data_IF_609246544280
#
_entry.id   IF_609246544280
#
_cell.length_a   1.000
_cell.length_b   1.000
_cell.length_c   1.000
_cell.angle_alpha   90.00
_cell.angle_beta   90.00
_cell.angle_gamma   90.00
#
_symmetry.space_group_name_H-M   'P 1'
#
loop_
_entity.id
_entity.type
_entity.pdbx_description
1 polymer ?
#
# COMPACT_ATOMS: atom_id res chain seq x y z
N UNK A 1 -14.89 -23.51 3.65
CA UNK A 1 -14.21 -23.49 4.87
C UNK A 1 -13.70 -21.99 4.49
N UNK A 2 -14.26 -21.20 5.96
CA UNK A 2 -13.32 -19.70 6.31
C UNK A 2 -11.92 -19.79 5.95
N UNK A 3 -11.50 -18.64 6.02
CA UNK A 3 -10.18 -18.39 5.78
C UNK A 3 -9.02 -18.73 6.86
N UNK A 4 -9.57 -18.83 8.09
CA UNK A 4 -8.82 -18.70 9.51
C UNK A 4 -8.68 -20.20 9.20
N UNK A 5 -10.02 -21.00 9.01
CA UNK A 5 -9.84 -22.94 8.79
C UNK A 5 -8.79 -23.21 7.85
N UNK A 6 -8.15 -22.78 6.85
CA UNK A 6 -6.99 -22.57 5.93
C UNK A 6 -5.75 -22.09 6.31
N UNK A 7 -5.75 -21.65 8.21
CA UNK A 7 -4.72 -20.99 8.10
C UNK A 7 -4.15 -18.92 8.11
N UNK A 8 -4.90 -19.07 7.31
CA UNK A 8 -5.01 -17.47 7.26
C UNK A 8 -5.67 -16.23 8.47
N UNK A 9 -4.95 -15.84 9.32
CA UNK A 9 -5.34 -15.62 10.53
C UNK A 9 -5.82 -14.20 10.55
N UNK A 10 -5.55 -13.25 9.60
CA UNK A 10 -5.50 -11.89 9.62
C UNK A 10 -5.13 -11.78 8.33
N UNK A 11 -6.57 -10.87 7.64
CA UNK A 11 -6.25 -10.30 6.15
C UNK A 11 -5.84 -8.54 6.37
N UNK A 12 -5.49 -7.63 5.71
CA UNK A 12 -5.54 -6.31 5.35
C UNK A 12 -6.14 -6.49 4.10
N UNK A 13 -7.12 -5.57 3.94
CA UNK A 13 -8.40 -5.55 2.92
C UNK A 13 -7.56 -3.62 2.57
N UNK A 14 -7.27 -3.32 1.44
CA UNK A 14 -6.70 -1.96 1.32
C UNK A 14 -7.99 -1.40 0.56
N UNK A 15 -8.27 -0.27 0.90
CA UNK A 15 -9.70 0.45 -0.23
C UNK A 15 -8.81 1.32 -1.37
N UNK A 16 -8.99 1.97 -2.14
CA UNK A 16 -8.89 2.12 -3.12
C UNK A 16 -9.15 3.43 -3.83
N UNK A 17 -10.31 3.82 -3.12
CA UNK A 17 -11.15 5.39 -3.07
C UNK A 17 -12.33 5.36 -1.63
N UNK A 18 -12.73 6.00 -1.46
CA UNK A 18 -13.55 6.11 -0.58
C UNK A 18 -14.92 5.21 -0.51
N UNK A 19 -15.52 4.71 -1.66
CA UNK A 19 -16.20 3.73 -1.42
C UNK A 19 -15.59 2.47 -1.18
N UNK A 20 -14.82 1.81 -1.44
CA UNK A 20 -13.86 0.60 -1.36
C UNK A 20 -13.73 0.43 -0.18
N UNK A 21 -13.43 1.96 0.89
CA UNK A 21 -12.54 2.00 1.64
C UNK A 21 -13.53 1.79 2.92
N UNK A 22 -15.39 2.46 2.74
CA UNK A 22 -16.35 2.14 3.43
C UNK A 22 -17.23 0.51 3.17
N UNK A 23 -16.36 -0.07 2.49
CA UNK A 23 -17.07 -1.80 1.90
C UNK A 23 -15.63 -2.58 3.02
N UNK A 24 -14.61 -2.14 2.81
CA UNK A 24 -13.58 -3.09 3.54
C UNK A 24 -13.54 -3.18 5.43
N UNK A 25 -14.02 -1.68 5.36
CA UNK A 25 -14.71 -0.96 7.17
C UNK A 25 -15.61 -1.75 7.28
N UNK A 26 -16.67 -2.18 6.40
CA UNK A 26 -17.95 -2.36 6.76
C UNK A 26 -18.00 -4.10 6.54
N UNK A 27 -17.20 -5.00 5.78
CA UNK A 27 -15.84 -6.76 6.38
C UNK A 27 -15.46 -6.33 7.24
N UNK A 28 -14.70 -5.64 7.67
CA UNK A 28 -13.76 -5.88 9.02
C UNK A 28 -14.58 -5.39 9.92
N UNK A 29 -16.14 -5.24 10.22
CA UNK A 29 -16.83 -4.64 11.59
C UNK A 29 -17.56 -6.47 11.68
N UNK A 30 -17.46 -7.10 10.57
CA UNK A 30 -18.54 -7.99 10.48
C UNK A 30 -17.35 -9.61 10.94
N UNK A 31 -15.92 -9.18 10.10
CA UNK A 31 -15.05 -10.46 10.42
C UNK A 31 -13.64 -10.28 11.32
N UNK A 32 -13.73 -11.23 12.25
CA UNK A 32 -12.78 -10.92 13.21
C UNK A 32 -11.76 -10.85 12.80
N UNK A 33 -10.97 -11.71 11.44
CA UNK A 33 -9.69 -11.73 11.20
C UNK A 33 -9.57 -10.49 10.14
N UNK A 34 -10.25 -9.41 9.71
CA UNK A 34 -10.17 -8.71 8.96
C UNK A 34 -10.01 -7.63 9.62
N UNK A 35 -9.17 -6.72 8.77
CA UNK A 35 -8.45 -5.40 9.36
C UNK A 35 -8.64 -4.43 7.84
N UNK A 36 -8.29 -3.19 7.92
CA UNK A 36 -8.19 -2.57 6.52
C UNK A 36 -7.46 -1.29 6.77
N UNK A 37 -6.84 -1.08 5.11
CA UNK A 37 -6.27 0.18 5.52
C UNK A 37 -7.89 1.53 4.21
N UNK A 38 -7.37 2.59 4.53
CA UNK A 38 -8.44 3.06 3.77
C UNK A 38 -7.73 4.09 3.09
N UNK A 39 -7.64 4.47 1.49
CA UNK A 39 -7.11 5.49 1.08
C UNK A 39 -7.24 5.94 -0.33
N UNK A 40 -6.96 6.85 -1.30
CA UNK A 40 -7.13 6.77 -2.73
C UNK A 40 -5.59 6.25 -3.69
N UNK A 41 -5.98 5.36 -4.15
CA UNK A 41 -5.13 4.94 -4.98
C UNK A 41 -4.80 5.80 -6.37
N UNK A 42 -3.11 6.15 -6.97
CA UNK A 42 -2.89 7.08 -7.66
C UNK A 42 -4.35 7.56 -9.04
N UNK A 43 -4.53 6.43 -8.97
CA UNK A 43 -5.66 6.50 -10.63
C UNK A 43 -7.38 7.28 -10.16
N UNK A 44 -7.51 7.15 -8.83
CA UNK A 44 -8.71 7.03 -8.26
C UNK A 44 -8.35 8.79 -7.55
N UNK A 45 -7.24 9.44 -7.41
CA UNK A 45 -6.87 10.43 -6.82
C UNK A 45 -7.86 12.01 -7.04
N UNK A 46 -8.51 11.98 -8.71
CA UNK A 46 -9.38 13.36 -9.22
C UNK A 46 -10.76 12.80 -8.06
N UNK A 47 -11.07 11.77 -8.08
CA UNK A 47 -12.12 11.58 -7.05
C UNK A 47 -12.05 12.64 -5.43
N UNK A 48 -10.87 12.48 -5.34
CA UNK A 48 -10.63 13.24 -3.90
C UNK A 48 -10.45 14.19 -3.67
N UNK A 49 -11.76 15.05 -3.18
CA UNK A 49 -12.30 16.43 -2.71
C UNK A 49 -11.85 16.36 -1.00
N UNK A 50 -12.08 17.66 -0.87
CA UNK A 50 -12.01 18.07 0.82
C UNK A 50 -12.80 17.20 1.48
N UNK A 51 -14.51 16.76 1.39
CA UNK A 51 -15.24 16.41 2.04
C UNK A 51 -14.69 14.26 2.18
N UNK A 52 -13.84 14.23 0.88
CA UNK A 52 -13.46 12.62 0.80
C UNK A 52 -12.41 12.77 1.64
N UNK A 53 -11.54 13.55 1.53
CA UNK A 53 -10.65 13.16 2.66
C UNK A 53 -10.88 13.53 4.24
N UNK A 54 -11.78 14.36 4.43
CA UNK A 54 -12.50 14.43 6.19
C UNK A 54 -13.09 12.88 6.45
N UNK A 55 -13.66 12.50 5.21
CA UNK A 55 -14.42 10.97 5.65
C UNK A 55 -13.11 10.45 5.81
N UNK A 56 -12.57 10.09 5.15
CA UNK A 56 -11.19 9.14 4.90
C UNK A 56 -10.61 9.02 6.63
N UNK A 57 -10.27 10.60 7.12
CA UNK A 57 -10.17 10.60 8.36
C UNK A 57 -10.74 10.30 9.69
N UNK A 58 -12.28 10.71 9.28
CA UNK A 58 -13.00 9.63 10.07
C UNK A 58 -12.96 8.09 10.32
N UNK A 59 -12.75 7.79 9.24
CA UNK A 59 -12.74 6.43 8.90
C UNK A 59 -11.35 5.80 9.90
N UNK A 60 -10.44 6.36 9.44
CA UNK A 60 -9.27 6.59 9.82
C UNK A 60 -9.32 5.95 11.57
N UNK A 61 -9.96 6.82 12.54
CA UNK A 61 -9.93 6.72 13.48
C UNK A 61 -11.18 5.32 14.02
N UNK A 62 -11.55 4.55 13.63
CA UNK A 62 -12.39 3.62 13.41
C UNK A 62 -11.75 2.11 13.86
N UNK A 63 -12.28 1.46 14.31
CA UNK A 63 -11.69 0.13 14.91
C UNK A 63 -11.03 -0.70 13.49
N UNK A 64 -9.97 -1.08 13.90
CA UNK A 64 -9.80 -2.12 12.79
C UNK A 64 -9.27 -1.83 11.52
N UNK A 65 -9.07 -0.21 11.34
CA UNK A 65 -8.19 0.55 10.38
C UNK A 65 -6.87 0.93 11.02
N UNK A 66 -5.93 0.13 10.13
CA UNK A 66 -4.68 -0.08 10.68
C UNK A 66 -3.66 0.28 9.83
N UNK A 67 -4.23 1.37 8.71
CA UNK A 67 -3.05 1.91 7.93
C UNK A 67 -3.97 2.90 7.03
N UNK A 68 -3.39 3.96 6.82
CA UNK A 68 -3.35 4.60 5.11
C UNK A 68 -3.13 4.14 4.24
N UNK A 69 -4.11 3.82 3.01
CA UNK A 69 -3.50 2.97 1.96
C UNK A 69 -4.89 2.60 1.22
N UNK A 70 -4.70 1.67 -0.23
CA UNK A 70 -3.53 1.79 -0.85
C UNK A 70 -3.08 3.58 -1.62
N UNK A 71 -2.26 3.83 -1.29
CA UNK A 71 -1.89 5.31 -1.57
C UNK A 71 -0.50 5.73 -2.23
N UNK A 72 -0.32 6.58 -3.30
CA UNK A 72 1.42 5.88 -4.24
C UNK A 72 0.77 7.37 -5.34
N UNK A 73 2.36 6.65 -6.03
CA UNK A 73 1.65 7.08 -7.39
C UNK A 73 2.48 5.98 -8.34
N UNK A 74 1.46 6.26 -9.36
CA UNK A 74 1.68 5.40 -10.83
C UNK A 74 1.34 6.13 -11.88
N UNK A 75 2.74 5.92 -13.05
CA UNK A 75 3.12 6.35 -13.98
C UNK A 75 3.07 5.07 -15.17
N UNK A 76 2.56 4.54 -14.70
CA UNK A 76 2.48 3.05 -16.17
C UNK A 76 1.47 3.19 -17.47
N UNK A 77 0.22 3.32 -16.15
CA UNK A 77 -1.40 3.43 -16.59
C UNK A 77 -1.62 5.16 -16.90
N UNK A 78 -2.35 4.90 -18.01
CA UNK A 78 -3.46 6.27 -17.52
C UNK A 78 -4.35 6.43 -17.19
N UNK A 79 -4.44 7.59 -16.12
CA UNK A 79 -4.94 8.07 -14.93
C UNK A 79 -5.06 9.19 -14.55
N UNK A 80 -4.96 9.98 -13.35
CA UNK A 80 -5.30 11.12 -12.92
C UNK A 80 -3.76 12.08 -13.00
N UNK A 81 -3.45 13.04 -13.40
CA UNK A 81 -2.14 13.59 -13.35
C UNK A 81 -1.11 13.78 -12.71
N UNK A 82 0.23 12.92 -12.76
CA UNK A 82 1.15 13.14 -12.12
C UNK A 82 1.08 14.18 -11.13
N UNK A 83 0.92 15.49 -11.23
CA UNK A 83 0.72 16.84 -10.37
C UNK A 83 -0.34 15.91 -9.28
N UNK A 84 -1.59 15.83 -9.52
CA UNK A 84 -2.47 15.55 -9.17
C UNK A 84 -2.13 14.37 -8.18
N UNK A 85 -1.68 13.08 -8.54
CA UNK A 85 -1.12 11.87 -7.67
C UNK A 85 -0.06 12.60 -6.65
N UNK A 86 0.85 13.20 -6.82
CA UNK A 86 1.91 14.05 -6.08
C UNK A 86 0.65 15.04 -4.64
N UNK A 87 0.00 15.58 -4.82
CA UNK A 87 -0.33 16.19 -4.07
C UNK A 87 -1.58 15.28 -3.46
N UNK A 88 -1.92 14.53 -4.13
CA UNK A 88 -3.11 13.82 -3.33
C UNK A 88 -2.28 12.79 -2.11
N UNK A 89 -1.26 12.42 -2.63
CA UNK A 89 -0.32 11.40 -2.15
C UNK A 89 0.44 12.16 -0.51
N UNK A 90 0.68 13.58 -1.09
CA UNK A 90 0.87 14.17 0.01
C UNK A 90 0.20 14.83 1.15
N UNK A 91 -0.94 14.97 0.65
CA UNK A 91 -2.36 15.03 1.68
C UNK A 91 -2.85 13.54 2.68
N UNK A 92 -2.19 12.88 1.68
CA UNK A 92 -2.85 11.54 2.52
C UNK A 92 -1.81 10.65 3.62
N UNK A 93 -0.47 11.25 3.11
CA UNK A 93 0.85 11.17 4.38
C UNK A 93 0.97 12.03 5.56
N UNK A 94 0.17 13.21 5.19
CA UNK A 94 0.02 14.18 6.30
C UNK A 94 -1.30 13.68 6.95
N UNK A 95 -2.23 13.20 6.76
CA UNK A 95 -3.75 12.40 7.35
C UNK A 95 -2.96 11.11 8.30
N UNK A 96 -1.95 9.94 7.64
CA UNK A 96 -1.47 8.97 8.09
C UNK A 96 -0.54 9.59 9.11
N UNK A 97 0.42 10.38 9.00
CA UNK A 97 0.63 11.27 9.83
C UNK A 97 0.10 11.92 11.63
N UNK A 98 -1.25 12.36 10.99
CA UNK A 98 -2.26 13.16 12.14
C UNK A 98 -2.93 11.77 13.01
N UNK A 99 -2.59 11.04 12.23
CA UNK A 99 -3.72 9.61 12.73
C UNK A 99 -2.87 8.62 12.92
N UNK A 100 -1.85 8.91 13.48
CA UNK A 100 -0.79 7.59 13.99
C UNK A 100 -0.68 6.57 13.28
N UNK A 101 -0.78 6.74 12.39
CA UNK A 101 -0.90 4.99 11.24
C UNK A 101 0.06 4.92 9.97
N UNK A 102 0.64 3.58 10.06
CA UNK A 102 1.24 3.43 8.82
C UNK A 102 0.77 4.15 7.74
N UNK A 103 1.55 3.82 6.09
CA UNK A 103 1.28 3.81 5.12
C UNK A 103 1.43 2.77 4.25
N UNK A 104 0.75 2.60 3.32
CA UNK A 104 0.18 1.01 2.43
C UNK A 104 0.96 1.92 1.38
N UNK A 105 1.93 1.73 1.09
CA UNK A 105 2.98 2.96 -0.47
C UNK A 105 2.58 2.16 -2.12
N UNK A 106 1.86 2.46 -3.22
CA UNK A 106 1.84 1.96 -3.95
C UNK A 106 3.05 3.11 -4.76
N UNK A 107 3.83 2.18 -5.66
CA UNK A 107 4.95 3.09 -6.33
C UNK A 107 4.91 2.10 -7.81
N UNK A 108 4.75 2.83 -8.85
CA UNK A 108 5.19 1.98 -10.27
C UNK A 108 5.49 3.26 -11.19
N UNK A 109 6.57 2.81 -11.64
CA UNK A 109 7.57 3.90 -12.97
C UNK A 109 7.43 5.10 -12.06
N UNK A 110 7.55 5.51 -11.02
CA UNK A 110 7.29 6.97 -10.49
C UNK A 110 8.22 7.01 -9.50
N UNK A 111 9.32 6.00 -9.28
CA UNK A 111 10.48 6.09 -7.91
C UNK A 111 11.21 7.55 -7.51
N UNK A 112 11.43 8.67 -8.89
CA UNK A 112 12.44 9.47 -8.50
C UNK A 112 11.11 10.47 -7.36
N UNK A 113 9.76 10.79 -7.95
CA UNK A 113 8.81 11.70 -7.29
C UNK A 113 8.74 11.06 -5.85
N UNK A 114 8.66 9.90 -6.33
CA UNK A 114 8.21 9.17 -4.56
C UNK A 114 9.32 9.11 -3.68
N UNK A 115 10.48 8.54 -4.02
CA UNK A 115 11.29 9.15 -3.29
C UNK A 115 11.78 10.16 -2.13
N UNK A 116 11.36 11.30 -3.59
CA UNK A 116 11.82 12.78 -2.85
C UNK A 116 10.35 12.92 -2.15
N UNK A 117 9.23 12.92 -2.83
CA UNK A 117 7.90 13.20 -1.69
C UNK A 117 8.11 12.16 -0.45
N UNK A 118 8.33 11.09 -0.09
CA UNK A 118 8.25 11.04 1.18
C UNK A 118 9.70 11.08 2.20
N UNK A 119 11.06 11.52 1.59
CA UNK A 119 11.87 12.18 1.90
C UNK A 119 11.19 13.47 2.64
N UNK A 120 10.53 14.15 1.74
CA UNK A 120 10.19 15.91 2.33
C UNK A 120 9.29 15.76 3.13
N UNK A 121 8.33 14.51 2.95
CA UNK A 121 7.02 14.70 4.33
C UNK A 121 7.64 13.74 5.28
N UNK A 122 9.31 13.37 5.48
CA UNK A 122 9.32 12.46 7.00
C UNK A 122 9.05 11.34 6.86
N UNK A 123 8.43 10.28 5.86
CA UNK A 123 8.07 8.90 6.00
C UNK A 123 8.79 8.29 6.52
N UNK A 124 8.66 7.38 7.42
CA UNK A 124 9.85 5.97 8.23
C UNK A 124 8.53 4.95 8.87
N UNK A 125 7.15 5.40 8.70
CA UNK A 125 6.43 3.73 8.91
C UNK A 125 5.16 3.50 7.72
N UNK A 126 5.53 2.47 7.57
CA UNK A 126 4.86 1.82 6.34
C UNK A 126 5.22 0.64 5.34
N UNK A 127 5.27 0.38 4.46
CA UNK A 127 4.96 -0.65 3.57
C UNK A 127 5.15 -0.20 1.74
N UNK A 128 6.38 -0.48 1.22
CA UNK A 128 6.26 -0.42 -0.13
C UNK A 128 5.63 -1.64 -0.43
N UNK A 129 4.09 -1.67 -0.93
CA UNK A 129 3.56 -3.53 -1.29
C UNK A 129 3.52 -3.72 -2.63
N UNK A 130 3.77 -4.90 -2.99
CA UNK A 130 3.95 -5.14 -4.24
C UNK A 130 5.31 -5.71 -4.79
N UNK A 131 5.75 -5.06 -4.03
CA UNK A 131 7.31 -4.38 -4.60
C UNK A 131 8.32 -5.11 -5.59
N UNK A 132 8.81 -4.75 -6.98
CA UNK A 132 9.19 -5.67 -7.72
C UNK A 132 10.48 -4.56 -8.37
N UNK A 133 10.90 -3.47 -7.90
CA UNK A 133 12.26 -2.86 -7.99
C UNK A 133 13.32 -4.00 -7.64
N UNK A 134 14.58 -3.24 -7.77
CA UNK A 134 16.12 -3.75 -7.74
C UNK A 134 16.75 -3.80 -5.84
N UNK A 135 17.52 -4.38 -5.75
CA UNK A 135 17.81 -4.14 -4.65
C UNK A 135 18.34 -2.90 -4.16
N UNK A 136 18.96 -2.02 -5.21
CA UNK A 136 19.52 -0.49 -5.14
C UNK A 136 17.97 0.43 -4.46
N UNK A 137 17.06 0.36 -4.96
CA UNK A 137 15.65 0.79 -4.87
C UNK A 137 15.08 0.33 -3.51
N UNK A 138 15.72 -1.12 -3.59
CA UNK A 138 15.06 -1.56 -1.78
C UNK A 138 16.00 -0.64 -0.80
N UNK A 139 16.98 -0.67 -1.00
CA UNK A 139 18.00 -0.14 0.35
C UNK A 139 16.96 0.94 0.60
N UNK A 140 16.93 2.01 -0.59
CA UNK A 140 16.52 3.33 -0.35
C UNK A 140 15.44 3.38 0.98
N UNK A 141 14.35 2.40 0.37
CA UNK A 141 13.18 2.46 1.36
C UNK A 141 13.49 1.64 2.79
N UNK A 142 14.30 1.08 2.52
CA UNK A 142 14.62 0.66 4.23
C UNK A 142 15.56 1.34 4.57
N UNK A 143 16.28 2.06 3.80
CA UNK A 143 17.34 3.19 4.61
C UNK A 143 16.02 4.08 5.24
N UNK A 144 15.00 4.59 4.96
CA UNK A 144 13.82 5.25 5.34
C UNK A 144 13.13 4.47 6.65
N UNK A 145 13.12 3.42 7.13
CA UNK A 145 12.72 2.41 7.74
C UNK A 145 11.22 1.94 7.57
N UNK A 146 11.11 2.11 5.88
CA UNK A 146 10.51 1.19 5.55
C UNK A 146 10.18 -0.30 5.05
N UNK A 147 9.13 -0.90 5.21
CA UNK A 147 9.10 -2.57 5.17
C UNK A 147 9.19 -2.61 3.37
N UNK A 148 9.20 -3.72 3.17
CA UNK A 148 8.85 -3.98 1.75
C UNK A 148 8.04 -5.67 1.73
N UNK A 149 7.18 -5.38 0.78
CA UNK A 149 6.58 -6.83 0.68
C UNK A 149 6.63 -7.34 -0.63
N UNK A 150 6.23 -8.30 -0.73
CA UNK A 150 6.52 -9.39 -2.38
C UNK A 150 5.11 -10.29 -2.12
N UNK A 151 4.66 -10.39 -3.23
CA UNK A 151 3.38 -11.09 -3.75
C UNK A 151 3.93 -12.27 -4.46
N UNK A 152 3.40 -13.05 -5.13
CA UNK A 152 3.15 -14.50 -5.94
C UNK A 152 4.05 -13.62 -7.30
N UNK A 153 4.48 -12.58 -7.41
CA UNK A 153 5.04 -12.00 -8.77
C UNK A 153 6.87 -12.39 -8.54
N UNK A 154 7.39 -13.19 -6.75
CA UNK A 154 8.33 -13.45 -7.38
C UNK A 154 8.68 -14.74 -7.74
N UNK A 155 7.75 -15.10 -8.21
CA UNK A 155 7.70 -16.82 -8.69
C UNK A 155 7.59 -16.91 -10.20
N UNK A 156 7.20 -15.35 -10.76
CA UNK A 156 7.47 -15.09 -12.10
C UNK A 156 8.95 -15.59 -13.15
N UNK A 157 8.73 -16.02 -14.19
CA UNK A 157 10.00 -16.24 -14.90
C UNK A 157 10.70 -14.87 -15.44
N UNK A 158 9.55 -13.97 -15.16
CA UNK A 158 10.22 -12.47 -16.17
C UNK A 158 10.28 -11.91 -14.64
N UNK A 159 10.46 -12.35 -13.53
CA UNK A 159 10.59 -11.52 -12.29
C UNK A 159 12.22 -11.35 -11.87
N UNK A 160 12.76 -10.66 -12.91
CA UNK A 160 14.57 -10.61 -12.00
C UNK A 160 15.02 -9.76 -10.82
N UNK A 161 14.52 -8.67 -10.94
CA UNK A 161 14.78 -7.76 -9.81
C UNK A 161 14.56 -8.32 -8.72
N UNK A 162 13.01 -8.46 -8.25
CA UNK A 162 12.29 -8.09 -7.31
C UNK A 162 12.86 -9.80 -5.82
N UNK A 163 12.94 -10.85 -6.55
CA UNK A 163 14.29 -12.04 -6.10
C UNK A 163 15.45 -12.06 -5.41
N UNK A 164 16.51 -10.72 -6.50
CA UNK A 164 17.82 -9.91 -6.02
C UNK A 164 17.24 -9.13 -4.39
N UNK A 165 15.82 -8.44 -4.77
CA UNK A 165 15.63 -7.72 -3.60
C UNK A 165 15.26 -8.22 -2.55
N UNK A 166 14.27 -9.41 -2.65
CA UNK A 166 14.01 -10.19 -1.40
C UNK A 166 15.23 -11.17 -0.47
N UNK A 167 15.97 -11.53 -1.55
CA UNK A 167 17.17 -11.81 -0.62
C UNK A 167 18.44 -10.79 -0.36
N UNK A 168 18.36 -9.69 -0.34
CA UNK A 168 18.68 -8.36 0.43
C UNK A 168 18.37 -8.17 1.28
N UNK A 169 16.85 -8.05 1.21
CA UNK A 169 16.19 -6.83 2.61
C UNK A 169 15.84 -8.03 3.54
N UNK A 170 16.54 -7.00 5.05
CA UNK A 170 16.38 -8.08 6.06
C UNK A 170 14.93 -8.59 6.35
N UNK A 171 15.17 -9.73 6.94
CA UNK A 171 14.30 -10.43 7.40
C UNK A 171 13.14 -9.77 8.58
N UNK A 172 13.50 -9.17 9.05
CA UNK A 172 12.45 -8.27 10.32
C UNK A 172 12.00 -6.92 9.51
N UNK A 173 12.25 -7.10 8.09
CA UNK A 173 11.77 -5.81 7.37
C UNK A 173 11.35 -6.18 5.99
N UNK A 174 10.80 -7.46 5.65
CA UNK A 174 10.01 -7.95 4.90
C UNK A 174 8.82 -8.97 4.87
N UNK A 175 7.59 -8.27 4.59
CA UNK A 175 6.08 -8.92 4.30
C UNK A 175 5.74 -9.64 3.18
N UNK A 176 5.22 -10.62 3.04
CA UNK A 176 4.18 -11.18 2.42
C UNK A 176 2.76 -11.00 2.19
N UNK A 177 2.34 -10.85 0.99
CA UNK A 177 0.53 -10.96 0.73
C UNK A 177 0.73 -11.23 -0.92
N UNK A 178 -0.41 -11.16 -0.66
CA UNK A 178 -1.12 -11.66 -2.18
C UNK A 178 -1.45 -10.78 -3.54
N UNK A 179 -1.85 -9.72 -2.88
CA UNK A 179 -2.03 -8.76 -4.21
C UNK A 179 -3.47 -8.80 -4.70
N UNK A 180 -4.28 -10.06 -4.10
CA UNK A 180 -5.61 -10.74 -4.71
C UNK A 180 -6.63 -9.52 -5.04
N UNK A 181 -7.27 -10.03 -6.53
CA UNK A 181 -7.14 -11.42 -7.45
C UNK A 181 -5.76 -11.11 -8.21
N UNK A 182 -5.19 -10.59 -8.28
CA UNK A 182 -3.83 -10.54 -8.99
C UNK A 182 -2.67 -11.34 -8.32
N UNK A 183 -1.60 -11.63 -9.40
CA UNK A 183 -0.53 -11.89 -9.01
C UNK A 183 -0.41 -13.16 -7.96
N UNK A 184 -1.20 -14.04 -8.72
CA UNK A 184 -1.33 -15.94 -8.42
C UNK A 184 0.03 -16.14 -8.83
N UNK A 185 0.88 -16.63 -7.57
CA UNK A 185 2.12 -17.60 -7.88
C UNK A 185 2.00 -18.65 -9.03
N UNK A 186 2.81 -19.03 -9.56
CA UNK A 186 3.16 -20.01 -10.50
C UNK A 186 3.45 -21.02 -9.41
N UNK A 187 2.89 -22.34 -9.65
CA UNK A 187 2.01 -23.07 -10.63
C UNK A 187 0.46 -22.62 -10.92
N UNK A 188 -0.16 -22.16 -9.82
CA UNK A 188 -1.40 -21.85 -9.66
C UNK A 188 -2.05 -21.19 -10.54
#
# INVERSE_FOLDING_TARGET
ASLPQKGVDRILWCGTDLESSLEAASYAGRFGYIYFACGFFPHNTDKMDAEALRRLEELAKTPKCVAIGEIGLDYHYEGASRQRQISALESQLELARRVGLPAVLHERDALPDMLALLKRCGVNNGVIHCFSGSKETAREYLDMGLYISFTGLLTFKSARLAPEAAKFAPRDRVLIETDSPYMTPVPF
#
